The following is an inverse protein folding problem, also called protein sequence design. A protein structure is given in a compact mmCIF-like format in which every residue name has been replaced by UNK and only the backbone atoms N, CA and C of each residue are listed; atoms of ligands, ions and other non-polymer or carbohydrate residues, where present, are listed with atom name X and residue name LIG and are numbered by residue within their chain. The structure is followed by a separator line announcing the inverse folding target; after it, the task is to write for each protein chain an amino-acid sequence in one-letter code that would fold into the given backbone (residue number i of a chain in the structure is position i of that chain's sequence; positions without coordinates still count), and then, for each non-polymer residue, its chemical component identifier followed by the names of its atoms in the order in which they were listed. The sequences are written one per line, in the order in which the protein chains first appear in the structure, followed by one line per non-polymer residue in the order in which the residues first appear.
data_IF_748690925716
#
_entry.id   IF_748690925716
#
_cell.length_a   1.000
_cell.length_b   1.000
_cell.length_c   1.000
_cell.angle_alpha   90.00
_cell.angle_beta   90.00
_cell.angle_gamma   90.00
#
_symmetry.space_group_name_H-M   'P 1'
#
loop_
_entity.id
_entity.type
_entity.pdbx_description
1 polymer ?
#
# COMPACT_ATOMS: atom_id res chain seq x y z
N UNK A 1 -21.71 -5.28 0.75
CA UNK A 1 -21.15 -4.58 1.36
C UNK A 1 -19.80 -5.08 2.00
N UNK A 2 -18.78 -4.02 1.72
CA UNK A 2 -16.89 -5.46 2.07
C UNK A 2 -16.99 -4.96 3.67
N UNK A 3 -15.50 -5.24 3.50
CA UNK A 3 -15.01 -4.65 5.06
C UNK A 3 -14.47 -3.76 5.13
N UNK A 4 -14.56 -2.63 6.15
CA UNK A 4 -14.04 -1.53 6.84
C UNK A 4 -13.42 -1.41 7.96
N UNK A 5 -12.29 -0.67 7.82
CA UNK A 5 -11.94 -0.39 9.09
C UNK A 5 -10.98 1.22 9.24
N UNK A 6 -11.15 1.67 10.03
CA UNK A 6 -10.67 3.50 10.61
C UNK A 6 -8.91 3.35 10.37
N UNK A 7 -8.58 3.12 8.74
CA UNK A 7 -7.04 3.79 8.89
C UNK A 7 -7.32 3.95 6.97
N UNK A 8 -6.42 5.37 7.01
CA UNK A 8 -6.47 6.10 5.72
C UNK A 8 -5.16 5.41 5.29
N UNK A 9 -4.56 5.88 3.78
CA UNK A 9 -3.50 5.94 3.26
C UNK A 9 -2.38 6.15 3.99
N UNK A 10 -1.32 5.81 4.07
CA UNK A 10 -0.35 6.59 5.37
C UNK A 10 0.13 7.63 4.73
N UNK A 11 0.52 8.03 3.20
CA UNK A 11 0.43 9.04 2.71
C UNK A 11 -0.37 9.51 1.54
N UNK A 12 -0.72 10.98 1.52
CA UNK A 12 -1.52 11.28 0.39
C UNK A 12 -1.33 11.37 -0.87
N UNK A 13 0.05 11.30 -1.37
CA UNK A 13 0.28 11.17 -2.52
C UNK A 13 -0.14 9.56 -2.98
N UNK A 14 -0.77 8.96 -2.28
CA UNK A 14 -1.27 7.67 -2.54
C UNK A 14 -2.53 7.90 -3.38
N UNK A 15 -3.08 8.78 -3.36
CA UNK A 15 -4.39 8.83 -3.63
C UNK A 15 -4.68 8.64 -4.96
N UNK A 16 -5.91 8.24 -6.03
CA UNK A 16 -5.74 7.80 -6.93
C UNK A 16 -7.27 8.25 -7.64
N UNK A 17 -8.18 8.74 -6.74
CA UNK A 17 -8.91 9.53 -7.58
C UNK A 17 -8.98 10.89 -6.33
N UNK A 18 -8.19 12.24 -7.52
CA UNK A 18 -7.95 13.26 -6.20
C UNK A 18 -9.15 14.04 -6.36
N UNK A 19 -9.77 13.96 -7.24
CA UNK A 19 -11.50 14.98 -7.27
C UNK A 19 -11.94 14.70 -5.45
N UNK A 20 -12.27 12.88 -5.70
CA UNK A 20 -12.37 12.85 -4.31
C UNK A 20 -11.57 12.72 -3.02
N UNK A 21 -10.26 12.75 -2.87
CA UNK A 21 -9.37 12.46 -2.28
C UNK A 21 -9.74 11.17 -1.96
N UNK A 22 -9.64 9.92 -2.67
CA UNK A 22 -10.04 8.49 -2.63
C UNK A 22 -8.99 7.86 -3.49
N UNK A 23 -8.26 6.63 -2.62
CA UNK A 23 -7.82 5.89 -2.64
C UNK A 23 -8.92 4.41 -3.61
N UNK A 24 -8.93 4.21 -4.83
CA UNK A 24 -9.68 3.45 -5.57
C UNK A 24 -8.25 2.61 -6.66
N UNK A 25 -8.93 1.41 -6.52
CA UNK A 25 -7.58 0.21 -6.82
C UNK A 25 -9.03 -0.86 -7.40
N UNK A 26 -8.76 -0.99 -8.36
CA UNK A 26 -9.72 -2.14 -9.21
C UNK A 26 -8.64 -3.49 -9.53
N UNK A 27 -9.63 -4.60 -8.67
CA UNK A 27 -8.91 -5.91 -8.73
C UNK A 27 -7.48 -5.80 -7.98
N UNK A 28 -7.44 -5.29 -6.97
CA UNK A 28 -6.01 -5.30 -5.98
C UNK A 28 -5.42 -6.69 -5.94
N UNK A 29 -4.25 -6.71 -6.23
CA UNK A 29 -3.61 -7.74 -5.29
C UNK A 29 -3.95 -6.98 -3.52
N UNK A 30 -4.08 -7.82 -2.08
CA UNK A 30 -3.70 -7.90 -0.87
C UNK A 30 -2.19 -8.07 -0.32
N UNK A 31 -1.47 -7.45 0.02
CA UNK A 31 -0.03 -7.69 1.00
C UNK A 31 -0.26 -7.75 2.34
N UNK A 32 -0.63 -8.68 3.21
CA UNK A 32 -1.07 -8.15 5.25
C UNK A 32 0.21 -8.87 5.16
N UNK A 33 0.65 -7.84 6.27
CA UNK A 33 1.74 -8.29 7.32
C UNK A 33 1.90 -7.42 8.54
N UNK A 34 1.93 -8.44 9.78
CA UNK A 34 2.31 -7.62 10.75
C UNK A 34 3.26 -6.86 10.95
N UNK A 35 4.58 -6.95 10.54
CA UNK A 35 5.82 -6.13 10.77
C UNK A 35 5.71 -4.68 9.84
N UNK A 36 6.34 -4.09 10.67
CA UNK A 36 6.82 -2.51 10.28
C UNK A 36 7.62 -2.58 8.50
N UNK A 37 7.24 -2.08 7.64
CA UNK A 37 8.58 -2.09 6.48
C UNK A 37 9.13 -1.00 6.43
N UNK A 38 10.30 -0.50 6.18
CA UNK A 38 11.26 0.31 5.95
C UNK A 38 11.72 0.48 4.77
N UNK A 39 12.36 -0.61 4.57
CA UNK A 39 13.36 -1.26 3.52
C UNK A 39 12.57 -1.75 2.09
N UNK A 40 12.82 -0.91 0.83
CA UNK A 40 12.06 -1.70 -0.33
C UNK A 40 12.13 -2.92 -0.57
N UNK A 41 13.78 -3.63 -0.19
CA UNK A 41 14.17 -4.96 -0.28
C UNK A 41 13.14 -6.18 0.27
N UNK A 42 12.71 -5.56 1.78
CA UNK A 42 11.29 -6.08 2.23
C UNK A 42 10.39 -6.66 1.03
N UNK A 43 10.03 -5.62 -0.08
CA UNK A 43 8.80 -5.87 -0.73
C UNK A 43 8.98 -6.62 -2.39
N UNK A 44 10.83 -6.45 -2.20
CA UNK A 44 11.02 -6.71 -4.17
C UNK A 44 10.41 -7.84 -4.24
N UNK A 45 10.55 -9.00 -3.58
CA UNK A 45 10.10 -10.91 -4.46
C UNK A 45 8.81 -10.94 -4.57
N UNK A 46 7.89 -9.60 -3.75
CA UNK A 46 6.35 -9.48 -4.01
C UNK A 46 6.03 -8.54 -5.12
N UNK A 47 6.82 -7.91 -4.88
CA UNK A 47 6.22 -6.16 -5.78
C UNK A 47 7.06 -6.78 -7.55
N UNK A 48 7.56 -7.62 -7.29
CA UNK A 48 8.08 -8.06 -8.72
C UNK A 48 7.34 -9.31 -9.88
N UNK A 49 6.44 -9.80 -8.72
CA UNK A 49 5.36 -10.59 -9.08
C UNK A 49 4.15 -10.20 -9.30
N UNK A 50 3.33 -8.56 -8.69
CA UNK A 50 2.81 -7.92 -8.54
C UNK A 50 3.10 -6.97 -9.77
N UNK A 51 3.97 -6.62 -10.24
CA UNK A 51 4.06 -5.65 -11.08
C UNK A 51 4.16 -6.79 -12.76
N UNK A 52 4.15 -7.55 -12.47
CA UNK A 52 4.43 -8.13 -13.78
C UNK A 52 2.77 -8.64 -14.40
N UNK A 53 2.14 -8.31 -13.53
CA UNK A 53 0.45 -9.03 -13.41
C UNK A 53 -0.09 -7.75 -13.71
N UNK A 54 0.54 -6.26 -13.96
CA UNK A 54 0.44 -4.86 -14.11
C UNK A 54 -1.15 -4.86 -13.54
N UNK A 55 -1.20 -5.43 -11.99
CA UNK A 55 -2.63 -4.87 -11.34
C UNK A 55 -1.87 -4.06 -10.14
N UNK A 56 -2.63 -3.55 -9.76
CA UNK A 56 -2.48 -2.19 -8.22
C UNK A 56 -1.97 -3.43 -7.00
N UNK A 57 -1.56 -2.79 -6.01
CA UNK A 57 -1.64 -3.45 -4.74
C UNK A 57 -1.97 -2.54 -3.77
N UNK A 58 -2.52 -3.12 -2.57
CA UNK A 58 -2.94 -2.59 -1.30
C UNK A 58 -2.26 -3.64 -0.61
N UNK A 59 -1.01 -2.66 0.35
CA UNK A 59 -0.70 -3.60 1.52
C UNK A 59 -1.03 -2.50 3.01
N UNK A 60 -1.30 -3.83 3.76
CA UNK A 60 -1.94 -3.44 5.47
C UNK A 60 -0.80 -3.97 5.93
N UNK A 61 0.37 -3.35 6.52
CA UNK A 61 1.24 -3.73 7.44
C UNK A 61 1.48 -2.90 8.33
N UNK A 62 2.15 -3.42 9.56
CA UNK A 62 2.09 -2.05 11.26
C UNK A 62 2.43 -0.74 10.84
N UNK A 63 3.08 -0.80 10.11
CA UNK A 63 4.13 0.92 9.11
C UNK A 63 4.45 0.35 8.09
N UNK A 64 4.56 1.36 6.87
CA UNK A 64 5.30 1.66 6.28
C UNK A 64 5.67 3.51 6.10
N UNK A 65 7.32 2.86 5.89
CA UNK A 65 7.81 4.28 6.31
C UNK A 65 9.22 3.91 5.24
N UNK A 66 9.90 5.14 5.71
CA UNK A 66 11.37 5.14 5.48
C UNK A 66 11.57 5.28 3.67
N UNK A 67 12.42 4.21 2.90
CA UNK A 67 12.92 4.31 1.71
C UNK A 67 11.76 3.09 1.17
N UNK A 68 11.32 2.63 1.90
CA UNK A 68 9.92 1.54 1.04
C UNK A 68 8.98 2.95 0.66
N UNK A 69 8.31 3.44 2.01
CA UNK A 69 7.30 4.04 1.56
C UNK A 69 7.84 5.57 0.30
N UNK A 70 9.01 6.20 0.44
CA UNK A 70 9.09 7.02 -0.63
C UNK A 70 9.28 6.23 -2.67
N UNK A 71 9.89 5.65 -1.90
CA UNK A 71 10.09 4.26 -3.67
C UNK A 71 8.37 3.78 -3.85
N UNK A 72 7.23 3.30 -3.17
CA UNK A 72 6.10 3.61 -3.23
C UNK A 72 5.44 4.87 -4.49
N UNK A 73 5.94 5.85 -3.35
CA UNK A 73 5.02 7.24 -3.95
C UNK A 73 6.06 7.47 -5.09
N UNK A 74 7.17 7.47 -5.17
CA UNK A 74 7.98 7.66 -6.52
C UNK A 74 7.21 6.72 -7.65
N UNK A 75 6.75 5.62 -7.64
CA UNK A 75 6.61 4.58 -8.63
C UNK A 75 5.29 4.91 -8.91
N UNK A 76 4.32 5.51 -8.04
CA UNK A 76 3.03 5.82 -8.43
C UNK A 76 3.00 7.09 -9.08
N UNK A 77 4.12 8.26 -8.80
CA UNK A 77 4.36 9.82 -9.42
C UNK A 77 4.57 9.48 -10.79
N UNK A 78 4.92 8.54 -10.99
CA UNK A 78 5.50 8.54 -12.47
C UNK A 78 4.90 6.91 -13.28
N UNK A 79 3.59 6.80 -12.77
CA UNK A 79 2.86 5.83 -13.06
C UNK A 79 2.95 4.59 -13.84
N UNK A 80 4.45 4.04 -12.73
CA UNK A 80 5.44 2.47 -13.37
C UNK A 80 4.49 1.73 -12.19
N UNK A 81 4.10 1.89 -11.39
CA UNK A 81 3.18 1.06 -10.34
C UNK A 81 2.50 1.67 -9.52
N UNK A 82 1.08 1.31 -8.90
CA UNK A 82 0.50 2.24 -8.24
C UNK A 82 0.27 0.75 -6.93
N UNK A 83 0.58 1.62 -6.50
CA UNK A 83 0.72 1.05 -4.84
C UNK A 83 -0.18 1.80 -3.21
N UNK A 84 -0.89 0.79 -2.51
CA UNK A 84 -1.23 2.34 -1.51
C UNK A 84 -1.10 1.18 -0.19
N UNK A 85 -0.34 1.91 0.54
CA UNK A 85 -0.67 1.61 1.73
C UNK A 85 -1.56 1.69 3.38
N UNK A 86 -1.62 1.13 3.92
CA UNK A 86 -2.55 1.47 5.33
C UNK A 86 -1.87 0.55 6.04
N UNK A 87 -2.55 1.20 7.30
CA UNK A 87 -1.57 0.82 8.10
C UNK A 87 -2.84 -0.62 9.02
N UNK A 88 -2.34 -1.80 9.91
CA UNK A 88 -3.20 -2.92 9.94
C UNK A 88 -4.21 -2.37 10.87
N UNK A 89 -5.33 -2.55 11.04
CA UNK A 89 -6.43 -1.95 11.97
C UNK A 89 -6.49 -2.89 13.60
N UNK A 90 -6.53 -2.25 14.96
CA UNK A 90 -6.42 -3.02 16.08
C UNK A 90 -4.35 -2.36 16.28
N UNK A 91 -4.11 -2.87 17.70
CA UNK A 91 -3.16 -2.46 18.65
C UNK A 91 -2.70 -4.17 19.00
N UNK A 92 -1.41 -4.32 19.72
CA UNK A 92 -0.94 -5.50 20.41
C UNK A 92 -1.46 -6.56 19.62
N UNK A 93 -2.23 -7.73 20.56
CA UNK A 93 -2.68 -9.23 19.95
C UNK A 93 -4.37 -8.79 19.34
N UNK A 94 -4.61 -7.68 19.00
CA UNK A 94 -5.74 -7.23 18.47
C UNK A 94 -5.45 -6.77 16.58
N UNK A 95 -4.09 -6.88 16.44
CA UNK A 95 -3.63 -6.16 15.30
C UNK A 95 -3.13 -7.51 14.22
#
# INVERSE_FOLDING_TARGET
EGMQFDRGYVAAYMVTNPDRMEAVLEEPYILITDRKISAIQDLLPVLERVVQQGKPLLIVAEDVEGEALATLIVNKLRGTFTAVAVKAPGFGDRR
#
